data_IF_612217515522
#
_entry.id   IF_612217515522
#
_cell.length_a   1.000
_cell.length_b   1.000
_cell.length_c   1.000
_cell.angle_alpha   90.00
_cell.angle_beta   90.00
_cell.angle_gamma   90.00
#
_symmetry.space_group_name_H-M   'P 1'
#
loop_
_entity.id
_entity.type
_entity.pdbx_description
1 polymer ?
#
# COMPACT_ATOMS: atom_id res chain seq x y z
N UNK A 1 8.52 -5.49 -0.02
CA UNK A 1 8.05 -5.64 -1.32
C UNK A 1 6.72 -4.45 -1.79
N UNK A 2 5.60 -5.24 -1.44
CA UNK A 2 4.83 -4.16 -1.34
C UNK A 2 4.81 -2.67 -1.29
N UNK A 3 5.68 -2.22 -0.34
CA UNK A 3 5.83 -0.78 -0.69
C UNK A 3 6.56 -0.35 -1.99
N UNK A 4 7.62 -0.75 -2.20
CA UNK A 4 7.96 -0.32 -3.95
C UNK A 4 7.15 -0.37 -4.69
N UNK A 5 5.68 -1.04 -5.18
CA UNK A 5 4.29 -1.32 -5.75
C UNK A 5 4.18 0.50 -5.91
N UNK A 6 4.51 1.38 -4.37
CA UNK A 6 3.61 2.65 -4.58
C UNK A 6 4.81 3.82 -5.67
N UNK A 7 3.51 4.80 -5.89
CA UNK A 7 4.63 6.18 -6.22
C UNK A 7 6.02 6.54 -5.18
N UNK A 8 7.23 7.16 -5.97
CA UNK A 8 7.94 7.74 -4.98
C UNK A 8 7.53 8.57 -4.13
N UNK A 9 6.07 9.37 -4.60
CA UNK A 9 5.81 10.19 -3.70
C UNK A 9 4.65 10.03 -2.63
N UNK A 10 4.08 8.45 -3.26
CA UNK A 10 2.77 8.05 -2.20
C UNK A 10 3.86 7.18 -1.22
N UNK A 11 5.02 6.88 -1.09
CA UNK A 11 5.79 6.25 -0.48
C UNK A 11 6.26 7.06 0.50
N UNK A 12 6.64 8.03 -0.20
CA UNK A 12 6.91 9.51 1.24
C UNK A 12 6.11 9.87 1.99
N UNK A 13 4.73 10.13 1.49
CA UNK A 13 3.77 10.07 1.89
C UNK A 13 3.47 9.35 3.40
N UNK A 14 3.80 8.19 3.03
CA UNK A 14 3.35 7.03 4.23
C UNK A 14 4.51 7.09 4.93
N UNK A 15 5.98 7.01 4.42
CA UNK A 15 7.26 7.23 5.21
C UNK A 15 6.46 8.20 6.65
N UNK A 16 6.29 9.71 5.89
CA UNK A 16 5.79 11.02 6.82
C UNK A 16 4.78 10.57 8.17
N UNK A 17 3.56 9.81 7.30
CA UNK A 17 2.74 9.56 8.55
C UNK A 17 3.34 9.02 9.36
N UNK A 18 3.71 7.25 8.95
CA UNK A 18 4.29 6.64 10.34
C UNK A 18 5.25 7.14 11.09
N UNK A 19 6.27 8.13 10.48
CA UNK A 19 6.76 9.00 11.34
C UNK A 19 6.37 9.86 12.52
N UNK A 20 5.39 10.66 11.71
CA UNK A 20 4.49 11.36 13.03
C UNK A 20 3.52 10.53 13.77
N UNK A 21 3.07 9.33 13.37
CA UNK A 21 2.41 8.38 14.51
C UNK A 21 3.27 8.08 15.51
N UNK A 22 4.76 7.73 15.22
CA UNK A 22 5.58 7.20 16.48
C UNK A 22 6.46 8.34 16.98
N UNK A 23 6.31 10.00 16.63
CA UNK A 23 6.92 10.75 17.21
C UNK A 23 5.54 11.78 18.01
N UNK A 24 6.25 12.78 19.00
CA UNK A 24 5.42 13.24 19.35
C UNK A 24 5.11 15.10 19.13
N UNK A 25 5.66 15.37 18.02
CA UNK A 25 6.23 16.17 17.01
C UNK A 25 7.14 16.73 17.10
N UNK A 26 7.47 17.48 15.65
CA UNK A 26 8.24 17.73 14.81
C UNK A 26 8.52 19.21 13.80
N UNK A 27 9.50 19.63 13.79
CA UNK A 27 8.88 20.87 12.76
C UNK A 27 9.64 20.12 11.35
N UNK A 28 8.69 20.68 9.98
CA UNK A 28 8.96 20.82 8.90
C UNK A 28 10.27 20.97 8.49
N UNK A 29 11.08 21.55 9.18
CA UNK A 29 12.42 21.90 8.88
C UNK A 29 13.34 20.05 9.20
N UNK A 30 13.09 19.72 10.20
CA UNK A 30 13.22 18.34 10.78
C UNK A 30 12.60 17.33 9.46
N UNK A 31 11.28 17.21 9.46
CA UNK A 31 11.03 16.44 8.33
C UNK A 31 11.72 16.39 6.61
N UNK A 32 12.18 17.76 6.57
CA UNK A 32 12.64 17.87 5.14
C UNK A 32 13.76 17.13 5.56
N UNK A 33 14.77 17.46 6.47
CA UNK A 33 16.07 16.94 6.80
C UNK A 33 15.93 15.34 6.45
N UNK A 34 14.98 15.21 7.12
CA UNK A 34 15.30 13.53 7.69
C UNK A 34 14.90 12.77 6.57
N UNK A 35 13.98 13.31 5.67
CA UNK A 35 13.06 12.54 4.31
C UNK A 35 14.12 12.98 3.19
N UNK A 36 15.15 13.96 3.18
CA UNK A 36 15.80 14.48 2.31
C UNK A 36 14.81 15.09 1.36
N UNK A 37 13.94 15.37 1.39
CA UNK A 37 13.18 16.69 0.64
C UNK A 37 13.07 17.80 0.65
N UNK A 38 12.63 18.60 0.01
CA UNK A 38 12.57 20.04 0.03
C UNK A 38 12.01 20.27 1.29
N UNK A 39 12.11 21.92 1.72
CA UNK A 39 10.76 22.56 2.76
C UNK A 39 9.63 22.63 2.28
N UNK A 40 9.58 22.80 0.64
CA UNK A 40 8.37 23.09 -0.21
C UNK A 40 7.51 21.58 0.03
N UNK A 41 8.52 20.64 -0.47
CA UNK A 41 8.26 19.29 -0.40
C UNK A 41 7.19 18.68 1.01
N UNK A 42 8.09 18.91 1.83
CA UNK A 42 7.74 18.78 3.08
C UNK A 42 6.30 19.67 3.52
N UNK A 43 6.00 20.63 3.20
CA UNK A 43 4.85 21.56 3.35
C UNK A 43 3.55 20.81 2.36
N UNK A 44 3.47 20.43 1.13
CA UNK A 44 2.83 20.21 -0.08
C UNK A 44 2.51 18.80 0.62
N UNK A 45 3.14 18.02 1.20
CA UNK A 45 3.24 16.66 1.36
C UNK A 45 2.06 16.75 2.39
N UNK A 46 2.64 17.47 3.80
CA UNK A 46 1.76 17.15 4.86
C UNK A 46 0.27 18.08 4.41
N UNK A 47 -0.25 19.21 3.53
CA UNK A 47 -1.11 19.82 3.47
C UNK A 47 -1.50 18.79 2.62
N UNK A 48 -1.12 17.69 1.54
CA UNK A 48 -1.46 16.70 1.25
C UNK A 48 -2.16 15.28 2.14
N UNK A 49 -1.61 15.32 3.21
CA UNK A 49 -2.09 14.13 3.62
C UNK A 49 -3.15 14.80 4.86
N UNK A 50 -3.48 15.62 4.59
CA UNK A 50 -4.23 16.34 5.63
C UNK A 50 -5.69 16.03 4.75
N UNK A 51 -5.38 16.59 3.57
CA UNK A 51 -6.64 16.83 2.70
C UNK A 51 -7.08 15.14 2.20
N UNK A 52 -6.13 14.11 2.18
CA UNK A 52 -6.41 13.10 1.30
C UNK A 52 -7.36 12.35 2.57
N UNK A 53 -6.81 11.96 3.58
CA UNK A 53 -7.00 11.25 4.66
C UNK A 53 -7.90 11.81 5.68
N UNK A 54 -9.15 11.37 5.82
CA UNK A 54 -9.90 11.81 6.42
C UNK A 54 -10.25 10.99 7.85
N UNK A 55 -9.53 10.76 8.48
CA UNK A 55 -9.36 9.85 9.48
C UNK A 55 -8.38 10.54 10.23
N UNK A 56 -7.28 11.00 9.74
CA UNK A 56 -6.10 11.57 10.19
C UNK A 56 -6.11 13.11 10.26
N UNK A 57 -5.56 13.86 11.61
CA UNK A 57 -6.11 15.26 11.99
C UNK A 57 -4.60 15.51 11.91
N UNK A 58 -3.85 16.69 11.29
CA UNK A 58 -2.72 17.21 11.63
C UNK A 58 -2.61 18.53 12.35
N UNK A 59 -2.25 18.65 13.43
CA UNK A 59 -2.25 19.87 13.71
C UNK A 59 -0.57 20.18 14.63
N UNK A 60 -0.78 21.94 14.40
CA UNK A 60 0.30 22.80 14.35
C UNK A 60 0.82 23.37 15.79
N UNK A 61 1.79 22.93 16.95
CA UNK A 61 1.91 23.45 18.11
C UNK A 61 2.27 25.49 17.97
N UNK A 62 2.31 25.94 19.28
CA UNK A 62 2.65 27.56 19.21
C UNK A 62 4.16 27.78 18.30
N UNK A 63 4.53 26.50 18.68
CA UNK A 63 6.36 26.98 17.94
C UNK A 63 6.28 25.84 16.35
N UNK A 64 5.43 25.69 15.78
CA UNK A 64 5.15 24.62 14.45
C UNK A 64 5.34 23.91 13.87
N UNK A 65 5.65 23.13 15.25
CA UNK A 65 5.75 21.42 15.41
C UNK A 65 4.68 21.22 14.54
N UNK A 66 4.71 19.94 13.62
CA UNK A 66 3.64 19.03 13.26
C UNK A 66 3.37 17.52 14.39
N UNK A 67 2.33 17.67 14.56
CA UNK A 67 1.86 16.53 15.41
C UNK A 67 0.96 15.98 14.49
N UNK A 68 0.69 14.87 14.29
CA UNK A 68 -0.41 14.00 13.80
C UNK A 68 -0.83 12.76 14.90
N UNK A 69 -2.78 12.53 14.88
CA UNK A 69 -3.57 11.89 15.44
C UNK A 69 -4.45 11.17 14.27
N UNK A 70 -4.53 10.00 14.99
CA UNK A 70 -5.72 9.45 14.45
C UNK A 70 -6.83 9.66 15.11
N UNK A 71 -8.14 9.73 14.14
CA UNK A 71 -9.20 10.05 14.86
C UNK A 71 -9.75 9.02 15.64
N UNK A 72 -10.88 9.19 16.30
CA UNK A 72 -11.19 7.79 17.27
C UNK A 72 -11.39 6.45 16.15
N UNK A 73 -11.43 5.65 17.09
CA UNK A 73 -11.99 4.14 15.78
C UNK A 73 -11.11 3.91 15.20
N UNK A 74 -9.89 5.22 14.58
CA UNK A 74 -9.19 4.90 13.55
C UNK A 74 -7.60 4.32 13.99
N UNK A 75 -7.14 3.21 13.26
CA UNK A 75 -6.17 2.49 13.91
C UNK A 75 -5.09 3.26 12.71
N UNK A 76 -3.41 3.14 12.98
CA UNK A 76 -2.44 2.52 12.05
C UNK A 76 -2.99 1.60 10.95
N UNK A 77 -3.68 0.59 10.55
CA UNK A 77 -3.84 -0.34 9.68
C UNK A 77 -4.91 0.67 8.62
N UNK A 78 -5.83 1.60 9.48
CA UNK A 78 -6.54 2.04 8.45
C UNK A 78 -5.49 2.97 7.22
N UNK A 79 -4.45 3.78 7.84
CA UNK A 79 -3.75 4.58 6.81
C UNK A 79 -2.93 3.50 5.53
N UNK A 80 -2.52 2.37 6.18
CA UNK A 80 -1.96 1.17 4.93
C UNK A 80 -3.26 1.05 4.46
N UNK A 81 -4.77 0.08 4.80
CA UNK A 81 -5.81 -0.09 3.79
C UNK A 81 -5.75 1.47 2.50
N UNK A 82 -5.55 2.71 3.16
CA UNK A 82 -5.78 3.49 1.95
C UNK A 82 -5.11 3.46 1.09
N UNK A 83 -4.01 3.41 1.46
CA UNK A 83 -2.14 3.80 0.56
C UNK A 83 -2.92 2.02 -0.54
N UNK A 84 -3.12 1.13 0.10
CA UNK A 84 -3.82 0.03 -0.94
C UNK A 84 -4.40 0.14 -2.19
N UNK A 85 -6.05 1.02 -1.37
CA UNK A 85 -6.90 1.01 -2.13
C UNK A 85 -6.82 1.97 -3.17
N UNK A 86 -6.31 3.06 -2.79
CA UNK A 86 -5.78 4.17 -3.70
C UNK A 86 -4.83 4.11 -4.91
N UNK A 87 -4.27 3.21 -4.33
CA UNK A 87 -2.89 2.57 -5.49
C UNK A 87 -3.07 2.52 -6.44
N UNK A 88 -2.58 2.96 -8.04
CA UNK A 88 -3.21 2.23 -9.36
C UNK A 88 -2.76 0.99 -9.57
N UNK A 89 -1.10 0.67 -9.01
CA UNK A 89 -0.60 -0.71 -8.68
C UNK A 89 -1.12 -1.55 -8.45
N UNK A 90 -1.73 -1.63 -7.08
CA UNK A 90 -2.38 -2.03 -6.45
C UNK A 90 -3.87 -2.50 -6.52
N UNK A 91 -4.59 -1.66 -7.44
CA UNK A 91 -6.28 -1.70 -8.14
C UNK A 91 -5.67 -2.64 -9.67
N UNK A 92 -4.68 -2.51 -10.62
CA UNK A 92 -4.38 -3.23 -11.61
C UNK A 92 -3.58 -4.76 -11.11
N UNK A 93 -3.22 -5.16 -10.22
CA UNK A 93 -2.96 -5.81 -9.70
C UNK A 93 -4.23 -6.75 -9.16
N UNK A 94 -5.17 -6.26 -8.57
CA UNK A 94 -6.36 -6.97 -7.94
C UNK A 94 -7.09 -7.16 -8.75
N UNK A 95 -7.17 -6.29 -10.40
CA UNK A 95 -7.74 -6.82 -11.31
C UNK A 95 -7.25 -7.92 -12.44
N UNK A 96 -6.46 -8.10 -12.43
CA UNK A 96 -5.21 -9.00 -12.68
C UNK A 96 -5.08 -10.38 -12.12
N UNK A 97 -5.50 -10.49 -10.53
CA UNK A 97 -6.24 -11.65 -9.69
C UNK A 97 -7.49 -12.33 -10.14
N UNK A 98 -8.39 -11.63 -10.33
CA UNK A 98 -9.74 -12.06 -10.76
C UNK A 98 -10.20 -12.78 -12.34
N UNK A 99 -9.29 -11.66 -13.29
CA UNK A 99 -9.34 -12.13 -14.56
C UNK A 99 -7.56 -11.57 -15.24
N UNK A 100 -8.41 -12.31 -16.44
CA UNK A 100 -7.01 -11.82 -17.45
C UNK A 100 -7.65 -10.98 -18.72
N UNK A 101 -6.80 -10.21 -19.69
CA UNK A 101 -7.58 -8.95 -20.39
C UNK A 101 -6.60 -9.31 -21.41
N UNK A 102 -7.63 -9.02 -23.11
CA UNK A 102 -7.21 -8.86 -24.17
C UNK A 102 -6.58 -7.78 -24.71
N UNK A 103 -6.40 -6.31 -23.74
CA UNK A 103 -6.02 -5.11 -24.24
C UNK A 103 -5.59 -4.02 -23.55
N UNK A 104 -4.95 -3.66 -23.80
CA UNK A 104 -4.78 -2.24 -22.58
C UNK A 104 -5.59 -1.12 -22.45
N UNK A 105 -6.44 -1.47 -23.45
CA UNK A 105 -7.58 -0.44 -23.24
C UNK A 105 -8.91 -0.60 -22.78
N UNK A 106 -8.98 -1.91 -22.37
CA UNK A 106 -10.47 -2.22 -21.51
C UNK A 106 -9.50 -2.11 -19.79
N UNK A 107 -8.14 -2.15 -19.54
CA UNK A 107 -7.51 -1.58 -18.53
C UNK A 107 -7.68 -0.16 -18.35
N UNK A 108 -7.33 0.29 -19.66
CA UNK A 108 -7.39 1.85 -19.05
C UNK A 108 -8.47 2.31 -18.81
N UNK A 109 -9.55 1.71 -19.48
CA UNK A 109 -11.55 2.03 -18.89
C UNK A 109 -11.35 1.69 -17.92
N UNK A 110 -11.42 0.42 -17.13
CA UNK A 110 -11.13 0.10 -16.03
C UNK A 110 -10.74 0.91 -14.48
N UNK A 111 -9.36 1.37 -15.44
CA UNK A 111 -8.79 1.81 -13.81
C UNK A 111 -8.52 3.49 -13.77
N UNK A 112 -9.64 3.84 -15.23
CA UNK A 112 -9.65 5.43 -15.51
C UNK A 112 -8.45 5.74 -15.76
N UNK A 113 -7.55 5.12 -16.55
CA UNK A 113 -6.23 5.53 -16.84
C UNK A 113 -5.90 5.80 -18.33
N UNK A 114 -5.21 6.13 -18.83
CA UNK A 114 -4.45 6.04 -20.59
C UNK A 114 -3.90 5.37 -20.50
N UNK A 115 -4.41 4.00 -21.64
CA UNK A 115 -3.33 3.19 -22.50
C UNK A 115 -2.21 3.43 -21.50
N UNK A 116 -1.13 4.41 -22.50
CA UNK A 116 0.01 4.78 -22.07
C UNK A 116 0.90 4.50 -20.38
N UNK A 117 -0.32 5.21 -19.77
CA UNK A 117 -0.18 4.86 -18.40
C UNK A 117 -0.15 3.26 -18.05
N UNK A 118 -1.17 2.62 -18.23
CA UNK A 118 -1.47 1.32 -17.98
C UNK A 118 -0.04 0.77 -18.35
N UNK A 119 0.85 0.87 -19.58
CA UNK A 119 2.08 0.37 -20.35
C UNK A 119 3.34 0.65 -19.16
N UNK A 120 3.41 1.93 -18.67
CA UNK A 120 4.20 2.48 -17.83
C UNK A 120 4.33 1.50 -16.39
N UNK A 121 2.73 1.73 -15.70
CA UNK A 121 2.58 0.73 -14.85
C UNK A 121 2.80 -0.56 -14.49
N UNK A 122 2.79 -1.48 -15.74
CA UNK A 122 2.68 -2.59 -16.13
C UNK A 122 4.12 -3.22 -15.85
N UNK A 123 5.17 -2.09 -16.60
CA UNK A 123 6.72 -2.15 -16.73
C UNK A 123 7.15 -1.90 -15.16
N UNK A 124 6.51 -1.29 -14.75
CA UNK A 124 7.03 -0.79 -12.97
C UNK A 124 6.50 -1.61 -12.12
N UNK A 125 5.60 -2.34 -12.41
CA UNK A 125 5.06 -3.62 -11.50
C UNK A 125 6.11 -4.92 -11.93
N UNK A 126 6.36 -5.29 -13.00
CA UNK A 126 7.20 -6.23 -13.40
C UNK A 126 8.74 -5.70 -12.77
N UNK A 127 9.38 -5.09 -12.99
CA UNK A 127 10.69 -4.34 -12.31
C UNK A 127 10.42 -4.37 -10.65
N UNK A 128 9.52 -4.42 -9.77
CA UNK A 128 9.26 -4.52 -8.71
C UNK A 128 9.57 -6.21 -8.24
N UNK A 129 8.45 -7.01 -9.41
CA UNK A 129 8.27 -8.21 -9.06
C UNK A 129 9.01 -9.09 -9.13
N UNK A 130 10.15 -8.81 -10.05
CA UNK A 130 10.92 -9.60 -10.89
C UNK A 130 11.50 -10.58 -10.00
N UNK A 131 12.20 -10.07 -8.81
CA UNK A 131 13.32 -10.84 -7.87
C UNK A 131 12.25 -11.86 -6.70
N UNK A 132 11.10 -11.88 -7.26
CA UNK A 132 10.06 -12.73 -6.63
C UNK A 132 9.22 -13.91 -7.72
N UNK A 133 9.59 -14.02 -8.71
CA UNK A 133 9.88 -15.22 -9.62
C UNK A 133 8.17 -15.34 -10.51
N UNK A 134 7.68 -13.53 -10.53
CA UNK A 134 6.13 -13.94 -10.84
C UNK A 134 6.20 -11.83 -11.87
N UNK A 135 5.22 -12.20 -12.82
CA UNK A 135 4.94 -10.94 -13.65
C UNK A 135 3.95 -10.86 -14.19
N UNK A 136 3.32 -9.79 -15.14
CA UNK A 136 2.47 -9.60 -15.77
C UNK A 136 2.45 -9.52 -17.15
N UNK A 137 2.33 -10.60 -17.71
CA UNK A 137 2.48 -10.97 -19.03
C UNK A 137 1.60 -10.11 -19.75
N UNK A 138 1.65 -10.40 -21.34
CA UNK A 138 1.27 -8.90 -21.65
C UNK A 138 0.57 -9.69 -22.83
N UNK A 139 0.23 -11.01 -23.56
CA UNK A 139 -0.42 -11.51 -24.47
C UNK A 139 -0.64 -13.09 -23.81
N UNK A 140 -2.43 -12.99 -23.38
CA UNK A 140 -3.42 -12.46 -22.88
C UNK A 140 -2.79 -11.26 -21.65
N UNK A 141 -3.18 -10.46 -21.28
CA UNK A 141 -2.88 -9.39 -19.99
C UNK A 141 -3.00 -9.96 -18.46
N UNK A 142 -2.25 -10.71 -18.08
CA UNK A 142 -2.32 -11.79 -17.09
C UNK A 142 -1.29 -11.78 -16.44
N UNK A 143 -1.52 -12.19 -14.91
CA UNK A 143 -0.26 -12.83 -14.11
C UNK A 143 0.21 -14.39 -14.50
N UNK A 144 1.83 -14.08 -14.35
CA UNK A 144 2.39 -15.95 -14.74
C UNK A 144 3.72 -15.81 -13.87
N UNK A 145 4.16 -16.67 -13.68
CA UNK A 145 5.39 -17.10 -12.78
C UNK A 145 5.30 -18.18 -11.77
N UNK A 146 5.77 -17.85 -10.73
CA UNK A 146 5.74 -19.18 -9.64
C UNK A 146 4.07 -18.81 -8.88
N UNK A 147 3.43 -20.16 -8.98
CA UNK A 147 1.97 -19.72 -8.61
C UNK A 147 1.84 -19.55 -7.27
N UNK A 148 3.08 -20.22 -6.33
CA UNK A 148 2.76 -20.48 -4.93
C UNK A 148 3.30 -18.79 -4.61
N UNK A 149 4.26 -18.11 -5.28
CA UNK A 149 4.50 -16.52 -4.92
C UNK A 149 3.62 -15.85 -5.27
N UNK A 150 2.25 -15.87 -6.33
CA UNK A 150 1.46 -15.22 -6.73
C UNK A 150 0.65 -15.44 -5.53
N UNK A 151 -0.01 -16.64 -5.09
CA UNK A 151 -0.76 -17.01 -4.37
C UNK A 151 -0.53 -15.94 -2.69
N UNK A 152 0.75 -16.49 -2.41
CA UNK A 152 0.95 -15.12 -1.30
C UNK A 152 1.16 -14.24 -1.51
N UNK A 153 1.71 -13.25 -2.63
CA UNK A 153 1.56 -11.95 -2.65
C UNK A 153 0.11 -11.60 -2.38
N UNK A 154 -0.86 -12.34 -3.11
CA UNK A 154 -2.55 -11.42 -3.18
C UNK A 154 -3.30 -12.00 -1.75
N UNK A 155 -2.88 -13.40 -0.64
CA UNK A 155 -2.88 -13.65 0.09
C UNK A 155 -2.66 -12.35 1.21
N UNK A 156 -1.55 -11.83 1.51
CA UNK A 156 -0.85 -10.88 2.05
C UNK A 156 -1.63 -9.62 1.89
N UNK A 157 -1.46 -9.15 0.42
CA UNK A 157 -2.14 -7.66 0.03
C UNK A 157 -3.66 -7.61 0.19
N UNK A 158 -4.49 -9.12 -0.14
CA UNK A 158 -6.00 -8.82 0.00
C UNK A 158 -6.09 -8.71 2.21
N UNK A 159 -5.37 -9.55 2.81
CA UNK A 159 -5.28 -9.28 4.20
C UNK A 159 -5.02 -7.82 4.97
N UNK A 160 -4.08 -7.11 4.15
CA UNK A 160 -3.64 -5.60 4.40
C UNK A 160 -4.99 -4.88 4.08
N UNK A 161 -5.12 -4.85 3.13
CA UNK A 161 -6.16 -4.18 2.04
C UNK A 161 -7.59 -4.05 2.81
N UNK A 162 -8.15 -5.48 3.31
CA UNK A 162 -9.46 -5.99 3.64
C UNK A 162 -9.57 -5.96 5.09
N UNK A 163 -8.79 -4.96 6.06
CA UNK A 163 -9.07 -5.95 7.36
C UNK A 163 -10.40 -5.47 7.94
N UNK A 164 -11.19 -4.46 7.59
CA UNK A 164 -12.30 -4.81 8.01
C UNK A 164 -13.45 -5.42 7.55
N UNK A 165 -13.60 -5.58 5.92
CA UNK A 165 -14.28 -6.54 5.65
C UNK A 165 -14.61 -8.25 6.05
N UNK A 166 -13.23 -8.50 6.76
CA UNK A 166 -13.26 -9.70 7.16
C UNK A 166 -14.22 -9.76 8.76
N UNK A 167 -14.15 -8.48 9.05
CA UNK A 167 -14.50 -8.60 10.46
C UNK A 167 -16.25 -8.93 10.50
N UNK A 168 -16.38 -8.41 9.36
CA UNK A 168 -18.22 -8.65 9.11
C UNK A 168 -18.69 -10.41 8.36
N UNK A 169 -17.43 -11.28 8.25
CA UNK A 169 -17.25 -12.57 7.59
C UNK A 169 -17.04 -12.85 9.37
N UNK A 170 -18.00 -13.58 9.60
CA UNK A 170 -18.51 -14.29 11.55
C UNK A 170 -17.06 -14.98 11.99
N UNK A 171 -16.80 -14.18 13.05
CA UNK A 171 -15.45 -13.89 13.75
C UNK A 171 -14.29 -15.09 13.32
N UNK A 172 -14.77 -16.83 13.17
CA UNK A 172 -13.93 -17.85 12.80
C UNK A 172 -13.51 -17.51 11.61
N UNK A 173 -14.19 -17.05 10.37
CA UNK A 173 -13.00 -16.89 9.23
C UNK A 173 -12.15 -15.87 8.38
N UNK A 174 -12.43 -15.05 9.41
CA UNK A 174 -11.22 -14.05 9.51
C UNK A 174 -10.12 -14.55 10.13
N UNK A 175 -10.02 -15.51 11.43
CA UNK A 175 -9.10 -15.94 12.14
C UNK A 175 -8.29 -17.15 11.47
N UNK A 176 -9.76 -17.95 10.93
CA UNK A 176 -8.94 -18.96 9.98
C UNK A 176 -8.38 -18.58 8.59
N UNK A 177 -8.73 -17.66 8.19
CA UNK A 177 -7.71 -16.56 6.86
C UNK A 177 -6.34 -16.53 7.26
N UNK A 178 -6.66 -15.54 8.64
CA UNK A 178 -5.36 -14.78 9.25
C UNK A 178 -4.63 -16.47 9.64
N UNK A 179 -5.07 -17.41 10.44
CA UNK A 179 -4.15 -18.90 10.57
C UNK A 179 -3.87 -19.28 9.08
N UNK A 180 -4.39 -19.16 8.17
CA UNK A 180 -3.44 -19.78 6.99
C UNK A 180 -2.49 -19.08 6.54
N UNK A 181 -2.92 -17.49 6.40
CA UNK A 181 -1.92 -16.45 5.98
C UNK A 181 -0.64 -17.40 6.71
N UNK A 182 -1.04 -17.26 8.12
CA UNK A 182 0.55 -17.55 9.18
C UNK A 182 1.68 -18.80 8.67
N UNK A 183 0.83 -19.23 8.50
CA UNK A 183 1.11 -20.96 8.11
C UNK A 183 2.25 -20.80 6.55
N UNK A 184 1.14 -20.12 5.44
CA UNK A 184 1.71 -19.95 4.50
C UNK A 184 2.75 -18.97 4.22
N UNK A 185 3.05 -17.81 5.65
CA UNK A 185 4.16 -17.56 5.16
C UNK A 185 5.34 -17.76 6.29
N UNK A 186 5.20 -18.85 6.92
CA UNK A 186 6.03 -19.72 8.03
C UNK A 186 6.87 -20.43 6.94
N UNK A 187 6.12 -21.25 5.97
CA UNK A 187 7.20 -21.99 4.30
C UNK A 187 7.41 -21.37 4.08
N UNK A 188 7.63 -20.05 3.58
CA UNK A 188 8.40 -19.50 2.59
C UNK A 188 9.53 -18.40 2.66
N UNK A 189 10.15 -17.86 1.68
CA UNK A 189 10.99 -16.87 1.77
C UNK A 189 10.32 -15.73 1.58
N UNK A 190 9.02 -15.32 1.41
CA UNK A 190 8.43 -14.38 0.88
C UNK A 190 8.44 -13.66 2.56
N UNK A 191 9.56 -12.13 2.70
CA UNK A 191 8.95 -11.48 4.09
C UNK A 191 7.78 -10.33 3.36
N UNK A 192 6.69 -10.52 3.09
CA UNK A 192 5.60 -9.57 2.31
C UNK A 192 4.64 -9.19 3.33
N UNK A 193 5.36 -8.09 3.96
CA UNK A 193 4.38 -7.15 4.54
C UNK A 193 4.20 -5.65 4.32
N UNK A 194 2.90 -4.74 4.09
CA UNK A 194 3.00 -3.51 4.06
C UNK A 194 2.71 -2.73 4.67
N UNK A 195 2.29 -3.02 5.68
CA UNK A 195 2.11 -2.49 7.19
C UNK A 195 3.30 -3.27 7.56
N UNK A 196 4.59 -2.86 8.68
CA UNK A 196 5.34 -2.96 9.82
C UNK A 196 4.42 -3.97 11.01
N UNK A 197 3.47 -3.25 11.32
CA UNK A 197 2.53 -3.89 12.18
C UNK A 197 2.83 -5.42 12.50
N UNK A 198 2.43 -5.92 11.41
CA UNK A 198 2.38 -7.69 11.26
C UNK A 198 3.56 -7.93 11.44
N UNK A 199 4.52 -7.74 11.46
CA UNK A 199 5.80 -7.89 11.57
C UNK A 199 5.75 -8.83 13.55
N UNK A 200 5.13 -7.99 14.28
CA UNK A 200 5.01 -7.63 15.39
C UNK A 200 3.98 -9.07 16.43
N UNK A 201 2.99 -9.14 15.93
CA UNK A 201 2.37 -10.11 15.70
C UNK A 201 2.53 -11.79 15.23
N UNK A 202 4.05 -11.79 15.07
CA UNK A 202 4.83 -13.07 14.56
C UNK A 202 5.84 -13.11 15.58
#
# INVERSE_FOLDING_TARGET
MLRKLLSSTTQKKLQLIEYLLDDQGTSLHDLAVKFSISMSAAKTYIAEIDNEFSFLDLQFDDYSAVRLHLHPFATRLDVYSQFLTRSSAFQLLELLFSSSFTSYDMLALELNLSKSSIIRLIKRINMVLAPYDFFIATKPIQLKGNEHNIRQFFLIFFLEKYQYEFVDANINQEQDFLKIARIMAAATPLKLYFSDIKKSLL
#
